data_IF_910515397514
#
_entry.id   IF_910515397514
#
_cell.length_a   1.000
_cell.length_b   1.000
_cell.length_c   1.000
_cell.angle_alpha   90.00
_cell.angle_beta   90.00
_cell.angle_gamma   90.00
#
_symmetry.space_group_name_H-M   'P 1'
#
loop_
_entity.id
_entity.type
_entity.pdbx_description
1 polymer ?
#
# COMPACT_ATOMS: atom_id res chain seq x y z
N UNK A 1 17.51 -18.22 38.28
CA UNK A 1 16.61 -17.26 38.12
C UNK A 1 17.04 -15.96 36.98
N UNK A 2 17.28 -15.99 35.73
CA UNK A 2 18.08 -15.15 35.18
C UNK A 2 17.03 -13.92 34.63
N UNK A 3 17.13 -12.82 35.90
CA UNK A 3 16.70 -11.61 35.46
C UNK A 3 17.25 -10.69 34.37
N UNK A 4 16.29 -11.02 33.04
CA UNK A 4 16.86 -10.19 31.55
C UNK A 4 16.62 -8.40 32.67
N UNK A 5 17.83 -7.98 32.20
CA UNK A 5 17.93 -6.11 32.72
C UNK A 5 16.42 -5.76 31.83
N UNK A 6 16.18 -4.97 32.56
CA UNK A 6 15.08 -4.34 31.52
C UNK A 6 15.46 -3.48 30.53
N UNK A 7 16.21 -2.99 30.02
CA UNK A 7 16.64 -2.23 29.28
C UNK A 7 17.15 -3.60 28.21
N UNK A 8 18.33 -4.22 28.58
CA UNK A 8 18.23 -5.47 27.83
C UNK A 8 17.12 -5.91 26.60
N UNK A 9 16.36 -5.41 27.18
CA UNK A 9 14.42 -5.97 26.92
C UNK A 9 14.15 -5.47 26.37
N UNK A 10 14.34 -4.17 25.85
CA UNK A 10 14.05 -2.96 25.55
C UNK A 10 14.31 -2.90 24.15
N UNK A 11 16.01 -3.16 24.40
CA UNK A 11 16.78 -3.03 23.66
C UNK A 11 16.24 -4.51 22.17
N UNK A 12 15.97 -5.34 22.52
CA UNK A 12 15.89 -6.28 21.86
C UNK A 12 14.42 -6.36 21.40
N UNK A 13 13.76 -5.62 22.37
CA UNK A 13 11.99 -5.10 21.37
C UNK A 13 12.46 -4.73 20.07
N UNK A 14 12.70 -3.25 20.71
CA UNK A 14 13.31 -2.29 19.50
C UNK A 14 14.04 -2.74 18.09
N UNK A 15 15.24 -3.71 18.33
CA UNK A 15 15.83 -4.37 17.08
C UNK A 15 14.80 -5.80 16.38
N UNK A 16 13.80 -6.25 17.32
CA UNK A 16 12.93 -7.11 16.86
C UNK A 16 11.96 -6.61 16.28
N UNK A 17 11.51 -5.57 16.39
CA UNK A 17 10.40 -4.47 15.52
C UNK A 17 10.63 -3.54 14.25
N UNK A 18 11.96 -3.52 14.51
CA UNK A 18 12.63 -3.06 13.46
C UNK A 18 13.07 -3.98 12.11
N UNK A 19 13.70 -5.68 12.46
CA UNK A 19 13.77 -6.36 11.59
C UNK A 19 12.58 -6.88 11.13
N UNK A 20 11.41 -6.36 11.94
CA UNK A 20 9.64 -7.28 11.27
C UNK A 20 9.01 -6.09 10.68
N UNK A 21 9.64 -4.62 10.67
CA UNK A 21 8.85 -3.37 9.42
C UNK A 21 9.95 -3.83 8.59
N UNK A 22 11.17 -4.34 8.56
CA UNK A 22 12.04 -4.19 7.34
C UNK A 22 11.30 -5.33 6.64
N UNK A 23 11.29 -6.83 7.12
CA UNK A 23 10.74 -7.93 6.62
C UNK A 23 9.26 -7.69 5.88
N UNK A 24 8.07 -6.82 6.61
CA UNK A 24 7.11 -6.47 5.97
C UNK A 24 7.04 -5.50 5.28
N UNK A 25 8.06 -5.02 4.73
CA UNK A 25 8.65 -4.05 3.79
C UNK A 25 9.11 -4.54 2.79
N UNK A 26 9.89 -6.02 2.99
CA UNK A 26 10.24 -6.76 1.67
C UNK A 26 9.06 -7.47 1.38
N UNK A 27 8.11 -7.92 1.82
CA UNK A 27 7.10 -8.69 1.50
C UNK A 27 5.83 -8.02 0.88
N UNK A 28 5.95 -6.84 0.93
CA UNK A 28 4.65 -6.08 0.70
C UNK A 28 4.88 -6.09 -0.98
N UNK A 29 3.86 -6.58 -1.52
CA UNK A 29 3.61 -6.45 -3.22
C UNK A 29 4.17 -5.34 -3.69
N UNK A 30 5.00 -4.95 -4.39
CA UNK A 30 5.33 -3.91 -5.13
C UNK A 30 4.56 -3.78 -6.67
N UNK A 31 3.60 -3.74 -6.47
CA UNK A 31 3.01 -3.48 -8.17
C UNK A 31 3.18 -2.19 -9.14
N UNK A 32 4.27 -2.59 -9.68
CA UNK A 32 4.80 -1.63 -10.47
C UNK A 32 3.62 -0.76 -11.45
N UNK A 33 3.24 0.34 -11.05
CA UNK A 33 2.28 1.53 -11.29
C UNK A 33 2.64 2.41 -12.17
N UNK A 34 2.03 2.39 -12.67
CA UNK A 34 2.73 3.58 -13.95
C UNK A 34 2.82 4.94 -13.65
N UNK A 35 3.99 5.92 -13.58
CA UNK A 35 3.99 7.08 -12.93
C UNK A 35 3.53 7.91 -13.81
N UNK A 36 2.64 8.01 -15.21
CA UNK A 36 1.47 8.94 -15.45
C UNK A 36 0.07 8.87 -14.63
N UNK A 37 -0.04 8.05 -13.76
CA UNK A 37 -0.79 7.83 -12.55
C UNK A 37 -1.32 8.91 -11.66
N UNK A 38 -0.12 9.06 -11.37
CA UNK A 38 0.26 10.28 -10.38
C UNK A 38 -0.06 9.90 -9.23
N UNK A 39 0.06 8.72 -8.99
CA UNK A 39 -0.27 8.31 -7.02
C UNK A 39 0.82 8.87 -6.49
N UNK A 40 0.22 9.35 -5.19
CA UNK A 40 1.30 9.07 -3.94
C UNK A 40 1.92 7.60 -3.96
N UNK A 41 3.31 7.93 -2.73
CA UNK A 41 3.86 6.76 -2.40
C UNK A 41 3.02 5.47 -1.76
N UNK A 42 1.96 6.71 -0.75
CA UNK A 42 0.84 6.02 0.24
C UNK A 42 0.06 5.28 -0.84
N UNK A 43 -0.80 6.01 -2.04
CA UNK A 43 -1.51 5.45 -2.39
C UNK A 43 -0.83 4.11 -3.62
N UNK A 44 -0.16 4.07 -3.45
CA UNK A 44 0.34 3.26 -4.72
C UNK A 44 0.96 1.73 -3.99
N UNK A 45 1.11 1.82 -2.44
CA UNK A 45 0.85 1.12 -1.70
C UNK A 45 -0.06 0.81 -1.22
N UNK A 46 -1.09 1.52 -0.91
CA UNK A 46 -2.49 0.66 -0.68
C UNK A 46 -2.86 0.19 -1.89
N UNK A 47 -2.96 0.40 -3.09
CA UNK A 47 -3.30 -0.11 -3.99
C UNK A 47 -3.13 -1.38 -4.31
N UNK A 48 -1.49 -1.59 -4.50
CA UNK A 48 -0.49 -2.75 -4.13
C UNK A 48 -1.19 -4.13 -3.37
N UNK A 49 -1.33 -3.34 -2.07
CA UNK A 49 -1.96 -4.14 -1.04
C UNK A 49 -3.01 -4.57 -1.00
N UNK A 50 -4.04 -3.66 -1.59
CA UNK A 50 -5.66 -4.17 -2.24
C UNK A 50 -5.73 -5.25 -3.53
N UNK A 51 -4.36 -5.17 -4.20
CA UNK A 51 -5.07 -6.27 -5.62
C UNK A 51 -4.33 -6.97 -5.21
N UNK A 52 -3.09 -7.48 -4.35
CA UNK A 52 -2.59 -8.59 -3.49
C UNK A 52 -3.19 -9.61 -2.72
N UNK A 53 -4.65 -8.73 -2.53
CA UNK A 53 -4.96 -9.53 -1.57
C UNK A 53 -6.71 -9.73 -2.61
N UNK A 54 -6.96 -9.40 -3.46
CA UNK A 54 -8.36 -9.25 -3.83
C UNK A 54 -8.40 -10.84 -4.83
N UNK A 55 -10.32 -11.04 -3.98
CA UNK A 55 -11.18 -10.17 -3.80
C UNK A 55 -11.05 -10.13 -1.80
N UNK A 56 -10.27 -10.35 -1.16
CA UNK A 56 -9.56 -10.75 0.41
C UNK A 56 -9.54 -8.85 0.68
N UNK A 57 -10.38 -8.63 1.95
CA UNK A 57 -10.41 -7.49 2.56
C UNK A 57 -9.31 -7.18 3.15
N UNK A 58 -8.49 -6.51 3.09
CA UNK A 58 -7.58 -5.21 3.94
C UNK A 58 -7.91 -4.72 4.90
N UNK A 59 -7.52 -4.90 6.22
CA UNK A 59 -7.98 -4.44 7.30
C UNK A 59 -7.56 -2.88 7.40
N UNK A 60 -8.25 -1.91 8.44
CA UNK A 60 -7.64 -0.69 8.40
C UNK A 60 -6.35 -1.01 9.27
N UNK A 61 -6.26 -1.48 9.94
CA UNK A 61 -4.91 -1.65 10.62
C UNK A 61 -3.78 -1.78 9.82
N UNK A 62 -4.30 -2.99 8.95
CA UNK A 62 -3.31 -3.10 8.24
C UNK A 62 -2.64 -2.23 7.17
N UNK A 63 -4.02 -1.55 6.27
CA UNK A 63 -3.83 -0.60 5.88
C UNK A 63 -2.83 1.26 6.20
N UNK A 64 -2.98 0.69 7.61
CA UNK A 64 -2.54 1.90 8.50
C UNK A 64 -0.96 1.48 8.39
N UNK A 65 -0.42 0.76 9.24
CA UNK A 65 0.83 0.01 8.81
C UNK A 65 1.75 0.25 7.28
N UNK A 66 0.74 -0.10 6.61
CA UNK A 66 1.04 -0.05 4.68
C UNK A 66 1.84 1.81 4.94
N UNK A 67 0.43 2.50 5.17
CA UNK A 67 1.09 3.66 4.89
C UNK A 67 1.74 4.46 5.55
N UNK A 68 2.61 4.09 6.98
CA UNK A 68 3.62 4.31 7.53
C UNK A 68 5.02 3.59 7.50
N UNK A 69 4.74 2.37 6.66
CA UNK A 69 5.99 1.73 6.38
C UNK A 69 7.47 2.28 5.48
N UNK A 70 6.88 3.24 5.16
CA UNK A 70 8.12 4.71 4.30
C UNK A 70 8.14 5.43 5.07
N UNK A 71 7.81 6.06 6.39
CA UNK A 71 8.27 6.96 6.89
C UNK A 71 9.24 6.53 7.34
N UNK A 72 10.64 7.64 6.94
CA UNK A 72 11.69 7.58 7.41
C UNK A 72 11.22 8.60 8.62
N UNK A 73 12.72 8.23 10.30
CA UNK A 73 12.35 8.55 11.36
C UNK A 73 12.13 10.10 11.47
N UNK A 74 12.57 11.08 10.70
CA UNK A 74 12.67 12.50 10.45
C UNK A 74 11.53 12.90 9.50
N UNK A 75 10.67 12.41 8.66
CA UNK A 75 9.56 12.70 7.93
C UNK A 75 8.39 13.22 8.82
N UNK A 76 7.75 14.31 9.20
CA UNK A 76 6.41 14.62 9.51
C UNK A 76 5.82 13.30 8.65
N UNK A 77 4.69 13.10 9.80
CA UNK A 77 4.12 11.69 9.16
C UNK A 77 2.55 12.30 8.32
N UNK A 78 3.01 12.59 7.08
CA UNK A 78 1.56 12.53 7.05
C UNK A 78 0.25 12.05 7.55
N UNK A 79 -0.34 13.22 8.31
CA UNK A 79 -1.13 12.68 8.73
C UNK A 79 -2.59 11.94 8.11
N UNK A 80 -2.24 11.82 6.64
CA UNK A 80 -3.45 11.49 6.05
C UNK A 80 -3.58 10.20 6.22
N UNK A 81 -5.03 9.86 7.06
CA UNK A 81 -5.50 8.06 7.67
C UNK A 81 -5.46 7.65 6.21
N UNK A 82 -5.24 6.06 6.18
CA UNK A 82 -5.83 5.46 5.00
C UNK A 82 -7.30 5.64 4.01
N UNK A 83 -8.17 6.21 5.18
CA UNK A 83 -9.15 6.49 4.61
C UNK A 83 -9.22 8.07 3.60
N UNK A 84 -8.49 8.95 3.95
CA UNK A 84 -8.34 10.22 3.14
C UNK A 84 -7.75 9.66 1.69
N UNK A 85 -6.30 8.91 1.75
CA UNK A 85 -5.69 8.31 0.85
C UNK A 85 -6.76 7.78 -0.21
N UNK A 86 -7.63 6.82 0.25
CA UNK A 86 -8.59 6.02 -0.40
C UNK A 86 -9.62 7.11 -1.06
N UNK A 87 -10.24 7.92 -0.47
CA UNK A 87 -11.28 9.02 -0.81
C UNK A 87 -10.49 9.49 -2.03
N UNK A 88 -9.55 10.15 -1.96
CA UNK A 88 -8.48 10.56 -3.09
C UNK A 88 -8.45 9.62 -4.27
N UNK A 89 -7.99 8.69 -3.77
CA UNK A 89 -7.50 7.72 -4.95
C UNK A 89 -8.69 7.03 -5.84
N UNK A 90 -10.33 6.81 -5.12
CA UNK A 90 -11.36 6.39 -6.26
C UNK A 90 -11.56 7.62 -7.70
N UNK A 91 -11.50 9.10 -7.23
CA UNK A 91 -11.96 9.57 -8.16
C UNK A 91 -10.81 9.36 -9.69
N UNK A 92 -9.10 9.29 -8.90
CA UNK A 92 -8.76 9.23 -9.86
C UNK A 92 -8.35 8.03 -10.48
N UNK A 93 -8.83 6.51 -9.62
CA UNK A 93 -8.87 5.60 -10.48
C UNK A 93 -10.15 5.24 -11.54
N UNK A 94 -11.21 5.94 -11.14
CA UNK A 94 -12.55 5.72 -12.22
C UNK A 94 -12.16 6.66 -13.03
N UNK A 95 -11.13 7.59 -13.35
CA UNK A 95 -11.12 8.19 -14.56
C UNK A 95 -9.96 7.30 -15.16
N UNK A 96 -8.94 6.64 -14.46
CA UNK A 96 -7.89 6.22 -15.08
C UNK A 96 -8.55 4.49 -16.07
N UNK A 97 -9.03 3.88 -14.93
CA UNK A 97 -9.68 2.55 -15.12
C UNK A 97 -11.01 2.84 -15.17
N UNK A 98 -12.20 3.02 -16.17
CA UNK A 98 -13.60 2.87 -15.91
C UNK A 98 -14.15 1.11 -15.50
N UNK A 99 -14.64 1.51 -14.82
CA UNK A 99 -14.98 0.52 -13.75
C UNK A 99 -14.66 -0.01 -12.42
N UNK A 100 -13.17 0.11 -12.62
CA UNK A 100 -12.62 -0.35 -11.57
C UNK A 100 -13.22 0.44 -10.10
N UNK A 101 -13.94 -0.54 -9.33
CA UNK A 101 -13.72 -0.22 -8.17
C UNK A 101 -13.17 -0.55 -6.66
N UNK A 102 -13.35 0.39 -5.23
CA UNK A 102 -12.49 0.41 -4.45
C UNK A 102 -13.89 0.30 -3.10
N UNK A 103 -14.34 -0.81 -2.87
CA UNK A 103 -15.28 -0.77 -1.89
C UNK A 103 -14.89 -0.78 -0.48
N UNK A 104 -15.76 -0.78 0.44
CA UNK A 104 -15.88 -0.23 1.77
C UNK A 104 -16.57 -1.58 2.17
N UNK A 105 -15.74 -2.64 3.24
CA UNK A 105 -16.05 -2.98 4.45
C UNK A 105 -16.20 -2.00 5.60
N UNK A 106 -17.26 -1.96 5.90
CA UNK A 106 -18.00 -1.69 7.14
C UNK A 106 -17.19 -2.37 8.43
N UNK A 107 -16.56 -1.04 9.10
CA UNK A 107 -15.66 -1.65 10.53
C UNK A 107 -14.48 -2.21 9.96
N UNK A 108 -14.62 -3.14 9.04
CA UNK A 108 -13.45 -3.43 8.81
C UNK A 108 -12.19 -3.41 8.17
N UNK A 109 -12.54 -2.30 6.80
CA UNK A 109 -11.38 -2.30 6.00
C UNK A 109 -11.93 -2.04 4.50
N UNK A 110 -11.19 -2.17 3.67
CA UNK A 110 -11.40 -2.01 1.91
C UNK A 110 -10.85 -3.29 1.26
N UNK A 111 -11.82 -3.57 -0.02
CA UNK A 111 -11.25 -4.12 -0.87
C UNK A 111 -12.06 -4.02 -2.17
N UNK A 112 -11.65 -5.28 -3.33
CA UNK A 112 -11.54 -5.11 -4.40
C UNK A 112 -12.46 -6.09 -5.31
N UNK A 113 -12.80 -6.09 -5.99
CA UNK A 113 -13.27 -6.87 -6.67
C UNK A 113 -12.48 -7.84 -7.84
N UNK A 114 -12.77 -9.09 -8.36
CA UNK A 114 -11.56 -9.78 -8.92
C UNK A 114 -11.92 -9.39 -10.11
N UNK A 115 -12.64 -8.71 -10.33
CA UNK A 115 -13.12 -8.03 -11.93
C UNK A 115 -12.38 -6.80 -11.98
N UNK A 116 -12.79 -5.68 -10.94
CA UNK A 116 -11.81 -4.41 -10.83
C UNK A 116 -9.97 -4.58 -10.92
N UNK A 117 -9.97 -5.99 -10.00
CA UNK A 117 -8.17 -5.72 -10.10
C UNK A 117 -7.68 -6.18 -11.56
N UNK A 118 -9.08 -6.91 -12.26
CA UNK A 118 -8.31 -7.53 -13.83
C UNK A 118 -7.96 -6.18 -14.65
N UNK A 119 -9.24 -5.24 -14.81
CA UNK A 119 -9.04 -4.03 -15.06
C UNK A 119 -7.72 -3.19 -14.93
N UNK A 120 -7.40 -3.06 -13.39
CA UNK A 120 -6.60 -2.52 -12.82
C UNK A 120 -5.01 -3.30 -13.76
N UNK A 121 -5.29 -4.75 -13.76
CA UNK A 121 -3.85 -5.23 -14.29
C UNK A 121 -3.85 -4.89 -15.31
N UNK A 122 -5.35 -4.60 -16.37
CA UNK A 122 -4.95 -4.68 -17.67
C UNK A 122 -4.26 -2.87 -17.85
N UNK A 123 -5.24 -2.29 -17.61
CA UNK A 123 -4.69 -1.00 -17.54
C UNK A 123 -3.08 -0.53 -16.98
N UNK A 124 -2.67 -1.16 -15.99
CA UNK A 124 -1.06 -1.18 -15.68
C UNK A 124 -0.28 -1.61 -16.82
N UNK A 125 -0.76 -2.57 -17.30
CA UNK A 125 0.11 -3.63 -18.25
C UNK A 125 -0.25 -2.61 -20.10
N UNK A 126 -0.96 -1.69 -20.11
CA UNK A 126 -1.45 -0.88 -21.36
C UNK A 126 -0.92 0.36 -21.38
N UNK A 127 -0.28 0.91 -19.63
CA UNK A 127 0.33 1.99 -19.43
C UNK A 127 1.74 1.84 -19.58
N UNK A 128 2.09 0.67 -18.87
CA UNK A 128 3.57 0.20 -18.64
C UNK A 128 4.08 -0.55 -20.52
N UNK A 129 3.15 -0.62 -21.26
CA UNK A 129 3.33 -1.25 -22.78
C UNK A 129 3.64 -0.11 -23.55
N UNK A 130 2.96 1.06 -23.22
CA UNK A 130 3.13 2.63 -24.00
C UNK A 130 4.49 3.60 -23.94
N UNK A 131 5.19 3.88 -24.64
CA UNK A 131 6.08 3.64 -25.72
C UNK A 131 7.52 3.39 -25.45
N UNK A 132 8.15 2.32 -25.48
CA UNK A 132 9.09 2.40 -25.59
C UNK A 132 9.74 2.03 -26.79
N UNK A 133 9.90 4.02 -27.23
CA UNK A 133 10.30 3.99 -28.53
C UNK A 133 10.47 5.87 -28.38
N UNK A 134 12.07 6.01 -28.61
CA UNK A 134 12.62 7.65 -29.36
C UNK A 134 12.85 8.47 -28.08
N UNK A 135 14.16 7.78 -27.25
CA UNK A 135 15.09 9.14 -27.10
C UNK A 135 16.07 8.28 -26.55
N UNK A 136 16.99 9.02 -27.52
CA UNK A 136 18.98 8.53 -28.00
C UNK A 136 19.06 7.49 -28.02
#
# INVERSE_FOLDING_TARGET
>A
MLSLDPITLRERVEELEEEVRQLRAMMSPRLHLPATWNLTPAMRRILSTLMARAPGIVTHDHLLEVCMSDQRRNDPPSIETPKVQICKMRPKLAQLVPGATIETAWGEGYWISLESAALIREAIARDLAGPVAEAA
#
